data_IF_849596036076
#
_entry.id   IF_849596036076
#
_cell.length_a   1.000
_cell.length_b   1.000
_cell.length_c   1.000
_cell.angle_alpha   90.00
_cell.angle_beta   90.00
_cell.angle_gamma   90.00
#
_symmetry.space_group_name_H-M   'P 1'
#
loop_
_entity.id
_entity.type
_entity.pdbx_description
1 polymer ?
#
# COMPACT_ATOMS: atom_id res chain seq x y z
N UNK A 1 -39.80 -7.30 23.54
CA UNK A 1 -38.49 -8.27 23.12
C UNK A 1 -38.55 -8.81 22.19
N UNK A 2 -38.30 -7.80 20.88
CA UNK A 2 -38.33 -8.00 19.36
C UNK A 2 -37.27 -7.29 18.99
N UNK A 3 -36.29 -5.99 19.01
CA UNK A 3 -35.28 -4.80 18.77
C UNK A 3 -34.44 -5.64 18.38
N UNK A 4 -33.66 -6.26 19.18
CA UNK A 4 -32.16 -6.75 19.43
C UNK A 4 -31.55 -7.14 18.50
N UNK A 5 -32.51 -8.43 17.61
CA UNK A 5 -31.88 -8.87 16.55
C UNK A 5 -31.51 -8.13 15.06
N UNK A 6 -31.81 -7.21 14.97
CA UNK A 6 -31.97 -6.25 13.66
C UNK A 6 -30.60 -5.72 13.36
N UNK A 7 -29.72 -5.22 14.42
CA UNK A 7 -28.09 -4.75 14.63
C UNK A 7 -27.51 -5.51 13.77
N UNK A 8 -27.50 -6.85 14.50
CA UNK A 8 -26.24 -8.43 13.91
C UNK A 8 -26.43 -8.69 12.84
N UNK A 9 -27.93 -8.70 12.33
CA UNK A 9 -28.25 -9.23 11.05
C UNK A 9 -27.85 -8.44 10.28
N UNK A 10 -27.90 -6.43 10.43
CA UNK A 10 -27.65 -5.80 9.23
C UNK A 10 -25.98 -5.73 8.80
N UNK A 11 -24.97 -5.80 10.27
CA UNK A 11 -23.83 -6.14 10.33
C UNK A 11 -23.36 -7.65 9.55
N UNK A 12 -24.02 -8.37 9.63
CA UNK A 12 -23.75 -9.51 8.89
C UNK A 12 -24.58 -9.54 7.39
N UNK A 13 -25.12 -8.53 7.12
CA UNK A 13 -25.72 -8.11 5.38
C UNK A 13 -24.81 -7.48 4.85
N UNK A 14 -23.91 -6.36 5.86
CA UNK A 14 -23.24 -5.23 5.20
C UNK A 14 -21.88 -6.10 4.75
N UNK A 15 -21.08 -7.02 5.71
CA UNK A 15 -20.14 -8.13 5.84
C UNK A 15 -20.24 -8.97 4.47
N UNK A 16 -21.29 -9.28 4.12
CA UNK A 16 -21.95 -10.49 2.90
C UNK A 16 -21.55 -9.74 1.67
N UNK A 17 -22.20 -8.03 1.45
CA UNK A 17 -22.42 -7.10 0.41
C UNK A 17 -21.09 -6.65 0.03
N UNK A 18 -20.33 -6.92 0.80
CA UNK A 18 -18.36 -6.16 0.59
C UNK A 18 -17.74 -7.28 -0.13
N UNK A 19 -18.33 -8.90 0.35
CA UNK A 19 -17.35 -9.62 -0.01
C UNK A 19 -17.55 -10.08 -1.53
N UNK A 20 -18.75 -9.33 -2.62
CA UNK A 20 -19.05 -9.64 -3.98
C UNK A 20 -18.52 -7.79 -4.20
N UNK A 21 -17.82 -7.06 -3.60
CA UNK A 21 -17.09 -6.33 -4.66
C UNK A 21 -16.09 -6.80 -5.19
N UNK A 22 -16.12 -7.80 -6.02
CA UNK A 22 -14.91 -8.39 -6.77
C UNK A 22 -14.28 -7.17 -8.08
N UNK A 23 -13.16 -7.21 -7.08
CA UNK A 23 -11.99 -6.82 -8.50
C UNK A 23 -12.47 -5.55 -9.33
N UNK A 24 -12.71 -4.59 -8.78
CA UNK A 24 -12.89 -3.22 -9.35
C UNK A 24 -11.01 -2.87 -9.42
N UNK A 25 -10.65 -2.82 -10.90
CA UNK A 25 -8.90 -2.26 -10.74
C UNK A 25 -9.07 -0.80 -9.61
N UNK A 26 -7.85 -1.46 -8.54
CA UNK A 26 -7.28 -0.33 -7.53
C UNK A 26 -6.61 0.72 -8.19
N UNK A 27 -6.51 0.54 -9.40
CA UNK A 27 -5.17 1.57 -10.36
C UNK A 27 -5.46 0.99 -11.52
N UNK A 28 -5.30 2.07 -12.56
CA UNK A 28 -5.23 2.20 -13.88
C UNK A 28 -3.96 2.61 -14.71
N UNK A 29 -2.94 2.27 -13.81
CA UNK A 29 -1.73 2.36 -14.17
C UNK A 29 -0.49 1.83 -15.09
N UNK A 30 -0.63 2.26 -16.58
CA UNK A 30 -0.02 1.34 -17.39
C UNK A 30 1.57 0.58 -16.86
N UNK A 31 1.95 1.19 -16.29
CA UNK A 31 3.72 0.88 -15.62
C UNK A 31 3.11 -0.17 -14.11
N UNK A 32 2.15 -0.63 -13.25
CA UNK A 32 1.76 -1.58 -12.54
C UNK A 32 1.71 -2.72 -13.26
N UNK A 33 1.95 -3.06 -14.68
CA UNK A 33 1.91 -4.39 -15.11
C UNK A 33 3.72 -5.19 -14.81
N UNK A 34 4.27 -4.16 -14.38
CA UNK A 34 5.53 -4.64 -14.34
C UNK A 34 5.90 -4.89 -12.51
N UNK A 35 6.96 -5.31 -11.98
CA UNK A 35 7.12 -6.08 -10.99
C UNK A 35 6.36 -6.45 -9.53
N UNK A 36 6.14 -6.02 -9.23
CA UNK A 36 4.89 -5.98 -7.92
C UNK A 36 3.38 -5.33 -7.79
N UNK A 37 3.33 -4.62 -9.10
CA UNK A 37 2.40 -3.70 -9.14
C UNK A 37 2.56 -2.39 -8.86
N UNK A 38 1.91 -1.52 -8.98
CA UNK A 38 1.91 -0.28 -8.29
C UNK A 38 1.58 -0.47 -6.76
N UNK A 39 3.00 0.41 -5.86
CA UNK A 39 3.04 0.20 -4.66
C UNK A 39 1.89 0.81 -3.92
N UNK A 40 1.20 0.69 -2.72
CA UNK A 40 0.54 1.38 -2.15
C UNK A 40 1.43 2.67 -1.42
N UNK A 41 0.56 3.70 -1.46
CA UNK A 41 0.83 4.89 -0.79
C UNK A 41 0.95 4.98 0.58
N UNK A 42 1.46 4.31 1.28
CA UNK A 42 1.63 4.51 2.97
C UNK A 42 0.95 4.11 3.60
N UNK A 43 0.64 4.99 4.69
CA UNK A 43 -0.57 4.55 5.68
C UNK A 43 -1.77 5.88 4.89
N UNK A 44 -2.96 5.12 4.54
CA UNK A 44 -4.21 5.77 4.20
C UNK A 44 -4.56 6.17 4.99
N UNK A 45 -4.72 6.52 6.38
CA UNK A 45 -5.12 7.25 7.44
C UNK A 45 -4.96 8.60 7.47
N UNK A 46 -5.20 9.11 8.20
CA UNK A 46 -4.75 10.30 9.27
C UNK A 46 -3.60 11.60 8.36
N UNK A 47 -2.36 10.15 8.49
CA UNK A 47 -1.31 10.43 7.94
C UNK A 47 -1.15 10.84 6.57
N UNK A 48 -1.81 10.03 5.92
CA UNK A 48 -1.88 10.81 4.27
C UNK A 48 -2.03 11.94 3.92
N UNK A 49 -3.33 12.62 5.36
CA UNK A 49 -3.20 14.32 5.15
C UNK A 49 -2.05 14.72 5.61
N UNK A 50 -1.26 14.39 6.39
CA UNK A 50 0.39 15.30 6.43
C UNK A 50 1.34 14.68 5.23
N UNK A 51 1.66 14.40 3.78
CA UNK A 51 2.05 13.63 3.48
C UNK A 51 2.50 12.68 3.46
N UNK A 52 2.03 11.64 4.04
CA UNK A 52 2.08 10.31 4.29
C UNK A 52 3.93 10.01 5.34
N UNK A 53 3.71 11.19 6.10
CA UNK A 53 4.41 11.14 7.09
C UNK A 53 4.25 11.03 8.45
N UNK A 54 4.75 9.99 9.47
CA UNK A 54 4.54 9.59 10.38
C UNK A 54 5.43 8.95 10.92
N UNK A 55 7.23 8.40 10.75
CA UNK A 55 7.33 7.71 11.74
C UNK A 55 7.79 7.65 13.07
N UNK A 56 7.96 9.42 12.81
CA UNK A 56 8.53 10.30 14.02
C UNK A 56 7.25 10.69 15.02
N UNK A 57 5.86 10.25 14.89
CA UNK A 57 4.87 10.34 15.41
C UNK A 57 3.93 9.76 16.14
N UNK A 58 3.66 9.69 17.36
CA UNK A 58 3.25 9.01 18.08
C UNK A 58 2.02 9.69 19.28
N UNK A 59 0.80 10.01 18.69
CA UNK A 59 -0.28 10.34 19.07
C UNK A 59 -1.33 9.85 19.52
N UNK A 60 -2.35 10.15 20.61
CA UNK A 60 -3.09 9.40 21.27
C UNK A 60 -4.31 10.09 20.39
N UNK A 61 -4.92 8.61 20.36
CA UNK A 61 -6.53 8.84 19.49
C UNK A 61 -6.22 8.11 18.10
N UNK A 62 -4.70 7.90 17.76
CA UNK A 62 -4.56 7.34 15.95
C UNK A 62 -3.86 6.44 16.26
N UNK A 63 -3.96 4.99 15.35
CA UNK A 63 -3.00 4.02 14.81
C UNK A 63 -2.12 4.44 13.99
N UNK A 64 -1.03 4.36 14.08
CA UNK A 64 -0.04 4.77 13.31
C UNK A 64 0.97 3.83 12.75
N UNK A 65 0.81 3.14 12.19
CA UNK A 65 1.19 2.30 11.38
C UNK A 65 2.96 2.41 10.17
N UNK A 66 3.26 3.36 9.91
CA UNK A 66 4.24 3.70 9.52
C UNK A 66 5.82 3.51 10.16
N UNK A 67 5.65 3.53 11.49
CA UNK A 67 6.41 2.97 12.45
C UNK A 67 5.77 1.82 13.90
N UNK A 68 6.15 0.58 13.85
CA UNK A 68 5.35 0.00 14.54
C UNK A 68 5.60 0.41 16.20
N UNK A 69 6.64 1.25 16.58
CA UNK A 69 6.84 1.34 18.37
C UNK A 69 5.88 2.95 18.33
N UNK A 70 5.32 3.56 17.16
CA UNK A 70 4.65 4.56 17.65
C UNK A 70 3.13 4.25 17.77
N UNK A 71 2.90 3.19 18.46
CA UNK A 71 1.83 2.67 19.07
C UNK A 71 1.05 2.71 20.21
N UNK A 72 2.43 2.72 21.08
CA UNK A 72 2.53 2.93 22.66
C UNK A 72 1.94 4.07 23.34
N UNK A 73 1.35 5.13 22.53
CA UNK A 73 0.79 6.93 22.84
C UNK A 73 -0.74 6.25 22.50
N UNK A 74 -1.42 5.31 22.41
CA UNK A 74 -2.73 4.81 22.24
C UNK A 74 -3.40 5.31 23.45
N UNK A 75 -4.67 5.35 23.12
CA UNK A 75 -5.48 5.10 24.40
C UNK A 75 -5.88 4.11 25.20
N UNK A 76 -5.74 3.95 26.62
CA UNK A 76 -5.61 2.98 27.15
C UNK A 76 -6.71 2.11 27.69
N UNK A 77 -8.00 2.82 27.76
CA UNK A 77 -9.12 2.67 28.49
C UNK A 77 -10.39 1.89 27.13
N UNK A 78 -9.62 1.92 25.84
CA UNK A 78 -10.89 1.27 24.96
C UNK A 78 -9.83 0.66 23.58
N UNK A 79 -10.62 -0.26 23.04
CA UNK A 79 -10.04 -0.44 21.26
C UNK A 79 -10.54 0.80 20.95
N UNK A 80 -9.15 0.93 19.62
CA UNK A 80 -9.19 1.78 18.76
C UNK A 80 -9.35 1.15 17.22
N UNK A 81 -10.42 1.24 16.68
CA UNK A 81 -10.55 1.29 15.16
C UNK A 81 -10.11 2.51 14.04
N UNK A 82 -9.87 2.12 13.36
CA UNK A 82 -9.31 2.89 11.92
C UNK A 82 -9.84 1.72 10.94
N UNK A 83 -10.69 2.62 9.97
CA UNK A 83 -11.29 2.16 8.50
C UNK A 83 -10.60 3.50 7.63
N UNK A 84 -9.78 3.20 6.57
CA UNK A 84 -9.60 4.14 5.42
C UNK A 84 -10.29 3.70 4.27
N UNK A 85 -10.66 4.92 3.45
CA UNK A 85 -11.03 4.60 1.95
C UNK A 85 -10.46 5.55 1.58
N UNK A 86 -9.74 4.87 0.20
CA UNK A 86 -8.84 6.47 -0.63
C UNK A 86 -9.89 6.23 -1.98
N UNK A 87 -9.93 7.91 -2.58
CA UNK A 87 -10.49 8.07 -3.96
C UNK A 87 -9.41 8.46 -4.90
N UNK A 88 -8.69 8.25 -5.86
CA UNK A 88 -8.15 8.87 -6.98
C UNK A 88 -8.74 9.23 -7.80
N UNK A 89 -8.14 10.55 -8.94
CA UNK A 89 -8.58 10.77 -10.05
C UNK A 89 -6.96 11.15 -10.21
N UNK A 90 -6.58 10.12 -11.10
CA UNK A 90 -5.49 10.10 -12.45
C UNK A 90 -5.84 11.06 -13.87
N UNK A 91 -5.01 11.15 -14.26
CA UNK A 91 -5.39 11.91 -15.84
C UNK A 91 -3.66 11.40 -16.33
N UNK A 92 -4.04 10.64 -17.74
CA UNK A 92 -2.99 10.25 -18.30
C UNK A 92 -2.65 11.10 -19.57
N UNK A 93 -1.69 11.73 -20.11
CA UNK A 93 -1.26 11.91 -21.58
C UNK A 93 0.07 11.10 -22.01
N UNK A 94 -0.67 11.15 -23.36
CA UNK A 94 1.20 9.86 -23.91
C UNK A 94 0.78 10.58 -25.51
N UNK A 95 1.30 11.33 -26.03
CA UNK A 95 1.45 12.87 -27.04
C UNK A 95 0.30 13.44 -27.16
N UNK A 96 -0.77 13.09 -28.10
CA UNK A 96 -1.64 13.94 -28.65
C UNK A 96 -3.23 12.97 -27.61
N UNK A 97 -2.81 11.87 -27.14
CA UNK A 97 -3.77 11.34 -26.26
C UNK A 97 -3.82 11.51 -24.98
N UNK A 98 -5.26 11.81 -24.05
CA UNK A 98 -5.31 11.95 -23.00
C UNK A 98 -6.65 10.95 -22.46
N UNK A 99 -6.45 10.38 -21.44
CA UNK A 99 -7.07 9.19 -20.11
C UNK A 99 -7.46 10.14 -19.13
N UNK A 100 -8.53 9.98 -18.46
CA UNK A 100 -8.87 9.86 -17.15
C UNK A 100 -9.50 9.05 -16.43
N UNK A 101 -8.76 8.53 -15.22
CA UNK A 101 -9.42 7.50 -14.68
C UNK A 101 -9.77 7.97 -13.04
N UNK A 102 -11.39 7.47 -12.22
CA UNK A 102 -11.39 7.86 -11.02
C UNK A 102 -11.46 6.16 -10.40
N UNK A 103 -10.71 5.76 -9.21
CA UNK A 103 -10.35 4.82 -8.25
C UNK A 103 -10.97 5.07 -7.20
N UNK A 104 -11.78 4.05 -6.49
CA UNK A 104 -11.63 4.15 -5.32
C UNK A 104 -12.04 2.79 -4.24
N UNK A 105 -10.61 2.68 -3.48
CA UNK A 105 -10.35 1.82 -2.78
C UNK A 105 -10.58 1.53 -1.32
N UNK A 106 -10.95 0.73 -0.36
CA UNK A 106 -10.63 0.15 0.75
C UNK A 106 -8.90 0.41 1.12
N UNK A 107 -8.67 1.21 1.48
CA UNK A 107 -7.25 1.79 2.13
C UNK A 107 -6.67 0.92 3.93
N UNK A 108 -7.23 0.71 4.35
CA UNK A 108 -6.93 0.16 5.49
C UNK A 108 -8.25 -0.37 6.79
N UNK A 109 -8.01 -1.28 7.20
CA UNK A 109 -8.61 -1.91 8.40
C UNK A 109 -7.98 -2.14 9.13
N UNK A 110 -7.86 -1.37 10.77
CA UNK A 110 -7.16 -2.07 11.80
C UNK A 110 -7.41 -1.88 13.20
N UNK A 111 -6.89 -1.94 13.95
CA UNK A 111 -7.79 -2.38 15.74
C UNK A 111 -6.74 -2.27 16.38
N UNK A 112 -6.58 -1.42 17.38
CA UNK A 112 -5.09 -0.88 18.54
C UNK A 112 -6.02 -0.96 19.46
N UNK A 113 -4.89 -1.91 20.75
CA UNK A 113 -5.27 -1.86 22.37
C UNK A 113 -4.78 -2.09 23.05
N UNK A 114 -4.49 -1.71 24.21
CA UNK A 114 -3.70 -1.80 25.36
C UNK A 114 -3.82 -3.33 26.00
N UNK A 115 -2.74 -4.01 25.80
CA UNK A 115 -2.59 -5.75 26.30
C UNK A 115 -2.27 -5.58 27.80
N UNK A 116 -0.87 -5.02 28.06
CA UNK A 116 -0.65 -4.69 29.72
C UNK A 116 0.07 -3.56 29.75
N UNK A 117 0.37 -3.02 31.01
CA UNK A 117 0.78 -1.79 31.15
C UNK A 117 2.59 -1.43 30.42
N UNK A 118 2.70 -0.49 29.45
CA UNK A 118 3.76 -0.66 28.47
C UNK A 118 3.71 -1.77 27.24
N UNK A 119 3.10 -2.71 27.00
CA UNK A 119 2.73 -3.30 25.77
C UNK A 119 1.32 -2.96 24.97
N UNK A 120 1.23 -2.76 23.77
CA UNK A 120 0.22 -2.39 22.87
C UNK A 120 0.40 -3.07 21.59
N UNK A 121 -0.85 -3.73 21.21
CA UNK A 121 -1.07 -4.27 19.68
C UNK A 121 -1.82 -4.13 19.17
N UNK A 122 -1.77 -4.15 17.71
CA UNK A 122 -2.42 -4.03 16.91
C UNK A 122 -2.67 -5.06 15.96
N UNK A 123 -3.52 -5.02 14.93
CA UNK A 123 -3.90 -5.86 14.00
C UNK A 123 -5.00 -5.20 13.30
N UNK A 124 -4.35 -5.63 11.65
CA UNK A 124 -5.07 -5.25 10.53
C UNK A 124 -4.47 -5.76 9.26
N UNK A 125 -5.78 -4.97 8.21
CA UNK A 125 -4.83 -5.47 6.90
C UNK A 125 -5.05 -4.06 6.21
N UNK A 126 -4.53 -4.13 4.83
CA UNK A 126 -3.88 -3.31 4.05
C UNK A 126 -3.90 -3.51 2.67
N UNK A 127 -3.86 -2.99 1.49
CA UNK A 127 -3.21 -3.30 0.37
C UNK A 127 -1.87 -2.68 0.59
N UNK A 128 -1.26 -4.13 -0.20
CA UNK A 128 0.36 -3.60 -0.36
C UNK A 128 0.23 -3.16 -1.62
N UNK A 129 -0.37 -3.45 -2.78
CA UNK A 129 0.01 -2.97 -4.25
C UNK A 129 -1.08 -3.56 -5.20
N UNK A 130 -1.23 -2.97 -6.33
CA UNK A 130 -2.55 -3.23 -6.77
C UNK A 130 -1.74 -3.28 -8.20
N UNK A 131 -2.40 -3.85 -9.48
CA UNK A 131 -1.93 -3.82 -10.74
C UNK A 131 -3.64 -3.93 -11.15
N UNK A 132 -3.53 -3.09 -12.15
CA UNK A 132 -4.62 -2.82 -13.58
C UNK A 132 -4.20 -1.96 -14.57
N UNK A 133 -4.91 -2.29 -15.48
CA UNK A 133 -4.37 -1.66 -16.95
C UNK A 133 -4.93 -2.03 -18.03
N UNK A 134 -5.16 -1.55 -19.06
CA UNK A 134 -5.81 -1.51 -20.22
C UNK A 134 -5.37 -0.87 -21.19
N UNK A 135 -4.10 -1.94 -21.77
CA UNK A 135 -3.81 -1.15 -23.32
C UNK A 135 -3.85 -2.43 -24.42
N UNK A 136 -4.32 -1.15 -25.07
CA UNK A 136 -4.89 -1.55 -26.75
C UNK A 136 -3.67 -1.27 -27.40
N UNK A 137 -3.27 -2.00 -28.48
CA UNK A 137 -2.11 -1.86 -29.55
C UNK A 137 -2.75 -1.92 -31.23
N UNK A 138 -2.16 -1.30 -32.10
CA UNK A 138 -2.88 -1.60 -33.28
C UNK A 138 -1.54 -2.17 -33.98
N UNK A 139 -1.13 -2.90 -34.60
CA UNK A 139 -0.10 -3.38 -35.82
C UNK A 139 -0.43 -3.48 -36.95
N UNK A 140 0.40 -3.11 -37.86
CA UNK A 140 -0.06 -3.19 -39.34
C UNK A 140 0.63 -4.91 -39.80
N UNK A 141 -0.32 -5.22 -40.44
CA UNK A 141 -0.25 -7.11 -40.81
C UNK A 141 1.25 -6.60 -42.04
N UNK A 142 2.15 -7.82 -41.73
CA UNK A 142 3.30 -7.52 -42.19
C UNK A 142 3.03 -7.96 -43.68
N UNK A 143 3.34 -7.33 -45.07
CA UNK A 143 2.89 -7.86 -46.12
C UNK A 143 1.31 -7.66 -46.48
N UNK A 144 0.37 -7.04 -45.85
CA UNK A 144 -0.94 -6.48 -46.12
C UNK A 144 -1.02 -4.95 -45.59
N UNK A 145 -0.65 -4.30 -46.55
CA UNK A 145 -0.64 -2.70 -46.28
C UNK A 145 -2.19 -2.26 -46.18
N UNK A 146 -2.31 -1.29 -44.70
CA UNK A 146 -3.55 -1.10 -44.50
C UNK A 146 -4.59 -2.06 -43.88
N UNK A 147 -3.94 -3.16 -43.85
CA UNK A 147 -4.55 -3.90 -42.27
C UNK A 147 -3.97 -4.67 -41.25
N UNK A 148 -5.13 -3.68 -40.21
CA UNK A 148 -4.37 -4.20 -38.85
C UNK A 148 -4.88 -5.40 -37.84
N UNK A 149 -3.93 -5.28 -36.86
CA UNK A 149 -4.24 -6.53 -36.08
C UNK A 149 -4.80 -5.73 -34.45
N UNK A 150 -5.42 -6.22 -34.21
CA UNK A 150 -5.56 -5.53 -32.76
C UNK A 150 -4.88 -6.07 -31.57
N UNK A 151 -4.42 -5.61 -30.74
CA UNK A 151 -4.04 -6.45 -29.30
C UNK A 151 -4.28 -6.09 -28.15
N UNK A 152 -5.64 -6.43 -27.44
CA UNK A 152 -5.52 -6.23 -26.00
C UNK A 152 -4.75 -6.73 -24.62
N UNK A 153 -4.12 -5.63 -24.21
CA UNK A 153 -3.48 -6.07 -23.01
C UNK A 153 -3.99 -5.56 -21.44
N UNK A 154 -4.45 -6.71 -20.74
CA UNK A 154 -5.25 -6.62 -19.72
C UNK A 154 -4.39 -7.17 -18.59
N UNK A 155 -4.39 -6.20 -17.25
CA UNK A 155 -4.03 -6.71 -16.11
C UNK A 155 -5.10 -6.23 -14.63
N UNK A 156 -4.63 -7.18 -13.83
CA UNK A 156 -5.83 -7.10 -12.88
C UNK A 156 -5.43 -7.65 -11.61
N UNK A 157 -5.76 -7.20 -10.36
CA UNK A 157 -5.16 -7.98 -9.21
C UNK A 157 -4.58 -6.71 -8.08
N UNK A 158 -3.80 -8.04 -7.42
CA UNK A 158 -2.85 -7.01 -6.52
C UNK A 158 -2.56 -8.36 -5.04
N UNK A 159 -1.52 -7.23 -4.49
CA UNK A 159 -1.24 -7.70 -3.09
C UNK A 159 -1.88 -7.32 -1.85
N UNK A 160 -2.37 -7.59 -0.82
CA UNK A 160 -2.63 -7.63 0.17
C UNK A 160 -1.76 -7.69 1.53
N UNK A 161 -2.02 -7.34 2.61
CA UNK A 161 -0.86 -7.41 3.66
C UNK A 161 -2.24 -7.63 5.28
N UNK A 162 -1.87 -8.80 5.52
CA UNK A 162 -2.41 -9.20 7.08
C UNK A 162 -1.07 -8.64 7.80
N UNK A 163 -1.54 -8.45 9.35
CA UNK A 163 -0.18 -8.04 10.14
C UNK A 163 -1.01 -7.76 11.50
N UNK A 164 -0.03 -8.01 12.09
CA UNK A 164 -0.13 -7.54 14.23
C UNK A 164 1.01 -7.39 14.47
N UNK A 165 0.97 -5.90 15.03
CA UNK A 165 1.90 -5.02 15.58
C UNK A 165 2.26 -5.44 17.23
N UNK A 166 3.24 -5.65 17.54
CA UNK A 166 3.75 -5.39 19.11
C UNK A 166 4.33 -4.20 19.25
N UNK A 167 4.16 -3.56 20.29
CA UNK A 167 4.84 -2.67 20.93
C UNK A 167 5.37 -2.15 22.48
N UNK A 168 5.88 -2.34 22.90
CA UNK A 168 6.65 -2.26 24.46
C UNK A 168 7.14 -0.96 24.36
N UNK A 169 6.86 -0.20 25.49
CA UNK A 169 7.23 1.42 25.52
C UNK A 169 8.25 1.04 26.94
N UNK A 170 9.28 0.58 26.67
CA UNK A 170 10.40 0.80 27.74
C UNK A 170 10.70 1.64 28.56
N UNK A 171 10.57 3.24 28.23
CA UNK A 171 10.83 3.78 29.07
C UNK A 171 9.62 4.77 28.90
N UNK A 172 9.65 6.26 29.72
CA UNK A 172 8.54 7.37 29.22
C UNK A 172 9.10 8.24 27.96
N UNK A 173 10.38 7.57 27.82
CA UNK A 173 11.03 8.25 25.93
C UNK A 173 11.07 7.06 25.23
N UNK A 174 11.02 6.12 25.37
CA UNK A 174 11.47 5.15 24.18
C UNK A 174 10.66 4.11 23.92
N UNK A 175 10.53 3.68 23.00
CA UNK A 175 9.51 2.38 22.78
C UNK A 175 10.57 2.03 21.61
N UNK A 176 9.74 0.44 21.35
CA UNK A 176 10.52 -0.32 20.34
C UNK A 176 8.92 -0.86 19.60
N UNK A 177 9.15 -1.79 18.77
CA UNK A 177 7.76 -2.65 17.84
C UNK A 177 8.37 -3.52 17.07
N UNK A 178 7.96 -4.27 16.57
CA UNK A 178 7.94 -5.61 15.92
C UNK A 178 6.21 -5.28 15.26
N UNK A 179 6.41 -5.34 14.04
CA UNK A 179 5.24 -5.87 13.04
C UNK A 179 5.72 -7.35 12.31
N UNK A 180 4.87 -8.05 12.40
CA UNK A 180 4.54 -9.26 11.88
C UNK A 180 3.56 -9.37 10.47
N UNK A 181 3.81 -10.00 9.46
CA UNK A 181 2.80 -10.20 9.15
C UNK A 181 2.81 -11.10 7.25
N UNK A 182 1.85 -11.29 7.23
CA UNK A 182 1.95 -12.05 5.89
C UNK A 182 1.54 -11.01 4.17
N UNK A 183 2.25 -11.11 3.00
CA UNK A 183 1.59 -10.40 1.82
C UNK A 183 1.03 -11.52 0.98
N UNK A 184 -0.16 -12.07 1.05
CA UNK A 184 -0.46 -12.60 -0.38
C UNK A 184 -1.44 -12.07 -1.42
N UNK A 185 -1.41 -12.76 -2.34
CA UNK A 185 -2.63 -12.29 -3.68
C UNK A 185 -2.36 -12.75 -4.83
N UNK A 186 -3.49 -12.18 -5.80
CA UNK A 186 -3.01 -12.65 -7.37
C UNK A 186 -2.98 -11.44 -8.20
N UNK A 187 -1.95 -11.95 -9.49
CA UNK A 187 -1.76 -10.77 -10.58
C UNK A 187 -2.11 -11.66 -11.78
N UNK A 188 -3.75 -11.20 -12.43
CA UNK A 188 -4.04 -11.58 -13.61
C UNK A 188 -3.34 -11.02 -14.60
N UNK A 189 -2.87 -11.22 -15.85
CA UNK A 189 -2.28 -10.67 -17.11
C UNK A 189 -2.71 -11.36 -18.68
N UNK A 190 -3.56 -10.92 -18.91
CA UNK A 190 -4.03 -11.28 -20.22
C UNK A 190 -3.50 -10.93 -21.28
N UNK A 191 -3.49 -11.49 -22.56
CA UNK A 191 -3.20 -10.60 -23.89
C UNK A 191 -4.21 -11.40 -24.92
N UNK A 192 -5.54 -10.85 -25.60
CA UNK A 192 -6.46 -10.92 -26.30
C UNK A 192 -5.69 -10.46 -27.76
N UNK A 193 -5.67 -11.27 -28.72
CA UNK A 193 -5.53 -11.10 -30.09
C UNK A 193 -6.50 -11.56 -30.88
N UNK A 194 -7.36 -11.41 -31.99
CA UNK A 194 -8.98 -11.89 -32.20
C UNK A 194 -9.52 -12.94 -31.47
N UNK A 195 -9.44 -14.25 -32.01
CA UNK A 195 -10.13 -15.27 -30.87
C UNK A 195 -9.34 -15.98 -29.98
N UNK A 196 -7.76 -15.84 -30.40
CA UNK A 196 -6.74 -15.99 -28.97
C UNK A 196 -6.09 -15.46 -27.65
N UNK A 197 -6.17 -16.06 -26.56
CA UNK A 197 -6.29 -15.30 -25.38
C UNK A 197 -5.05 -16.29 -24.66
N UNK A 198 -4.09 -14.91 -24.48
CA UNK A 198 -3.02 -15.81 -23.40
C UNK A 198 -2.97 -15.11 -22.25
N UNK A 199 -3.32 -16.15 -20.88
CA UNK A 199 -3.88 -15.74 -19.57
C UNK A 199 -2.55 -16.00 -18.94
N UNK A 200 -1.97 -14.89 -18.25
CA UNK A 200 -1.25 -15.05 -17.08
C UNK A 200 -1.63 -14.93 -15.52
N UNK A 201 -1.38 -16.41 -15.28
CA UNK A 201 -2.17 -15.64 -13.44
C UNK A 201 -1.03 -16.27 -12.63
N UNK A 202 -0.63 -15.21 -11.63
CA UNK A 202 0.62 -15.19 -10.58
C UNK A 202 0.08 -15.03 -9.52
N UNK A 203 0.24 -16.12 -8.15
CA UNK A 203 -0.27 -16.33 -7.22
C UNK A 203 0.85 -16.52 -6.44
N UNK A 204 0.54 -14.54 -5.48
CA UNK A 204 1.97 -14.40 -4.76
C UNK A 204 2.08 -14.38 -3.13
N UNK A 205 2.73 -15.21 -2.24
CA UNK A 205 2.89 -15.07 -1.00
C UNK A 205 3.98 -15.01 -0.10
N UNK A 206 4.43 -14.01 0.68
CA UNK A 206 5.33 -14.22 1.43
C UNK A 206 5.18 -13.74 2.87
N UNK A 207 6.39 -13.41 4.08
CA UNK A 207 5.93 -13.08 5.36
C UNK A 207 6.42 -11.85 5.74
N UNK A 208 6.42 -11.02 5.99
CA UNK A 208 7.50 -9.92 5.81
C UNK A 208 7.19 -9.50 7.73
N UNK A 209 8.44 -8.75 8.24
CA UNK A 209 8.41 -8.36 9.15
C UNK A 209 9.24 -6.93 9.35
N UNK A 210 8.83 -5.75 9.99
CA UNK A 210 9.27 -4.35 10.37
C UNK A 210 9.44 -4.26 11.95
N UNK A 211 10.34 -3.89 11.95
CA UNK A 211 11.16 -3.17 13.43
C UNK A 211 10.98 -1.65 13.39
N UNK A 212 10.82 -1.57 14.62
CA UNK A 212 10.88 0.11 14.84
C UNK A 212 11.40 0.49 16.04
N UNK A 213 12.06 1.73 16.14
CA UNK A 213 12.28 2.48 16.89
C UNK A 213 11.96 3.98 17.06
N UNK A 214 11.35 4.26 18.86
CA UNK A 214 10.75 5.43 18.50
C UNK A 214 11.35 6.02 19.96
N UNK A 215 11.97 7.59 19.93
CA UNK A 215 12.35 8.05 21.01
C UNK A 215 11.94 9.73 21.37
N UNK A 216 11.58 10.23 21.93
CA UNK A 216 11.47 11.61 22.31
C UNK A 216 11.63 12.09 23.49
N UNK A 217 11.86 13.58 23.22
CA UNK A 217 12.26 14.20 24.18
C UNK A 217 11.88 15.76 24.24
N UNK A 218 11.99 16.09 25.27
CA UNK A 218 11.53 17.62 25.42
C UNK A 218 10.82 17.75 26.58
N UNK A 219 10.52 19.05 27.09
CA UNK A 219 9.85 19.29 28.40
C UNK A 219 8.57 19.25 27.87
N UNK A 220 7.20 18.66 29.52
CA UNK A 220 5.50 18.54 29.18
C UNK A 220 5.49 20.06 29.06
N UNK A 221 4.46 20.47 27.66
CA UNK A 221 3.47 21.82 28.23
C UNK A 221 4.98 22.70 27.11
N UNK A 222 5.75 22.52 26.51
CA UNK A 222 6.73 22.85 25.57
C UNK A 222 7.33 22.24 24.06
N UNK A 223 7.71 22.71 24.14
CA UNK A 223 8.30 21.87 22.61
C UNK A 223 8.34 20.00 22.75
N UNK A 224 8.14 19.06 21.89
CA UNK A 224 8.55 17.99 22.15
C UNK A 224 9.42 17.57 21.05
N UNK A 225 10.09 16.78 20.86
CA UNK A 225 10.92 16.71 19.62
C UNK A 225 11.05 15.15 19.74
N UNK A 226 10.84 14.48 18.37
CA UNK A 226 10.84 13.07 18.41
C UNK A 226 11.33 12.75 17.46
N UNK A 227 12.39 11.37 17.21
CA UNK A 227 12.92 10.52 16.36
C UNK A 227 12.43 9.23 16.19
N UNK A 228 12.39 9.08 14.70
CA UNK A 228 11.91 7.39 14.69
C UNK A 228 12.89 6.62 13.37
N UNK A 229 12.56 5.43 13.81
CA UNK A 229 13.40 4.63 12.79
C UNK A 229 12.67 3.76 12.77
N UNK A 230 13.05 2.76 11.27
CA UNK A 230 11.76 1.72 10.66
C UNK A 230 12.86 1.48 9.81
N UNK A 231 13.11 -0.82 9.96
CA UNK A 231 14.01 -1.09 9.17
C UNK A 231 13.19 -2.82 8.90
N UNK A 232 12.69 -2.84 7.79
CA UNK A 232 12.25 -3.73 7.11
C UNK A 232 13.02 -4.95 6.56
N UNK A 233 13.82 -6.25 6.50
CA UNK A 233 14.61 -6.83 5.98
C UNK A 233 14.03 -7.78 4.36
N UNK A 234 14.53 -7.54 3.47
CA UNK A 234 14.71 -8.02 1.92
C UNK A 234 14.33 -9.46 2.26
N UNK A 235 12.89 -9.88 1.76
CA UNK A 235 12.61 -11.30 1.76
C UNK A 235 11.89 -11.85 0.55
N UNK A 236 12.47 -13.14 0.49
CA UNK A 236 11.56 -13.80 -1.22
C UNK A 236 10.41 -14.42 -0.73
N UNK A 237 9.65 -13.44 -1.87
CA UNK A 237 8.12 -13.86 -3.01
C UNK A 237 7.70 -15.36 -3.05
N UNK A 238 7.07 -16.36 -2.61
CA UNK A 238 7.14 -17.25 -3.74
C UNK A 238 5.85 -16.96 -4.09
N UNK A 239 5.64 -17.62 -5.47
CA UNK A 239 4.63 -17.73 -6.17
C UNK A 239 4.74 -18.59 -6.97
N UNK A 240 3.16 -18.84 -7.44
CA UNK A 240 2.74 -19.84 -7.95
C UNK A 240 2.35 -19.42 -9.76
N UNK A 241 2.86 -20.04 -10.75
CA UNK A 241 2.51 -19.25 -12.37
C UNK A 241 1.66 -19.89 -12.80
N UNK A 242 0.71 -20.18 -13.68
CA UNK A 242 -0.21 -20.62 -14.80
C UNK A 242 -0.48 -20.11 -15.90
N UNK A 243 -0.08 -20.14 -16.78
CA UNK A 243 -0.29 -20.31 -18.46
C UNK A 243 -1.27 -20.47 -18.90
N UNK A 244 -2.43 -20.26 -19.23
CA UNK A 244 -3.35 -20.45 -20.04
C UNK A 244 -3.45 -19.72 -21.34
N UNK A 245 -3.46 -20.79 -22.31
CA UNK A 245 -3.50 -20.20 -23.77
C UNK A 245 -5.36 -20.94 -24.16
N UNK A 246 -6.49 -20.30 -24.65
CA UNK A 246 -7.10 -20.82 -25.56
C UNK A 246 -7.43 -20.04 -26.30
N UNK A 247 -8.03 -20.60 -27.87
CA UNK A 247 -8.21 -20.37 -28.91
C UNK A 247 -9.93 -20.75 -29.33
N UNK A 248 -10.57 -19.76 -29.62
CA UNK A 248 -11.74 -19.97 -29.53
C UNK A 248 -12.47 -20.76 -31.37
N UNK A 249 -11.54 -20.31 -31.85
CA UNK A 249 -11.74 -21.15 -33.56
C UNK A 249 -11.24 -22.04 -33.58
N UNK A 250 -10.15 -22.91 -33.02
CA UNK A 250 -9.80 -24.12 -33.09
C UNK A 250 -9.94 -24.72 -31.80
N UNK A 251 -10.75 -24.24 -30.35
CA UNK A 251 -11.00 -24.71 -29.00
C UNK A 251 -10.24 -25.35 -28.52
N UNK A 252 -8.74 -24.74 -29.34
CA UNK A 252 -8.00 -25.49 -28.34
C UNK A 252 -7.44 -24.70 -26.78
N UNK A 253 -7.55 -25.49 -25.88
CA UNK A 253 -7.07 -24.73 -24.11
C UNK A 253 -5.77 -25.68 -24.04
N UNK A 254 -4.92 -25.27 -23.47
CA UNK A 254 -3.62 -25.79 -22.71
C UNK A 254 -3.28 -24.55 -21.67
N UNK A 255 -3.34 -25.55 -20.55
CA UNK A 255 -2.74 -25.12 -19.25
C UNK A 255 -1.82 -24.99 -18.87
N UNK A 256 -0.38 -24.38 -18.44
CA UNK A 256 0.65 -25.09 -17.88
C UNK A 256 1.37 -24.50 -16.80
N UNK A 257 1.70 -25.02 -15.70
CA UNK A 257 2.65 -24.19 -14.61
C UNK A 257 4.04 -23.75 -15.14
N UNK A 258 4.62 -22.95 -14.31
CA UNK A 258 5.38 -22.27 -15.11
C UNK A 258 6.41 -21.82 -13.56
N UNK A 259 7.91 -21.95 -13.59
CA UNK A 259 8.58 -21.35 -12.46
C UNK A 259 9.06 -19.99 -13.11
N UNK A 260 8.97 -18.86 -12.70
CA UNK A 260 9.53 -17.81 -12.67
C UNK A 260 11.10 -16.99 -11.63
N UNK A 261 11.58 -16.13 -12.26
CA UNK A 261 12.93 -15.78 -11.66
C UNK A 261 11.99 -15.33 -10.13
N UNK A 262 12.98 -15.49 -8.75
CA UNK A 262 11.93 -15.65 -7.44
C UNK A 262 12.20 -13.87 -7.54
N UNK A 263 11.24 -13.83 -6.91
CA UNK A 263 10.84 -11.91 -6.64
C UNK A 263 11.23 -11.41 -5.24
N UNK A 264 11.77 -10.58 -4.88
CA UNK A 264 11.64 -9.93 -3.40
C UNK A 264 11.03 -9.03 -2.46
N UNK A 265 10.54 -8.88 -1.93
CA UNK A 265 10.35 -7.40 -1.36
C UNK A 265 12.06 -7.09 -1.07
N UNK A 266 11.75 -5.37 -1.00
CA UNK A 266 12.86 -4.50 -1.01
C UNK A 266 12.99 -4.83 0.30
N UNK A 267 14.66 -4.40 1.03
CA UNK A 267 14.73 -3.81 2.28
C UNK A 267 14.13 -2.38 2.37
N UNK A 268 13.48 -2.02 3.62
CA UNK A 268 13.09 -0.91 3.70
C UNK A 268 13.94 -0.16 5.45
N UNK A 269 14.78 1.00 4.96
CA UNK A 269 15.25 2.22 6.27
C UNK A 269 14.09 2.90 5.71
N UNK A 270 13.45 3.37 7.06
CA UNK A 270 12.98 4.60 7.17
C UNK A 270 13.30 5.42 8.10
N UNK A 271 13.65 6.69 8.43
CA UNK A 271 14.25 7.94 9.31
C UNK A 271 12.77 8.59 9.35
N UNK A 272 12.43 9.30 10.48
CA UNK A 272 11.93 10.57 10.64
C UNK A 272 12.12 11.08 12.22
N UNK A 273 11.74 12.68 11.50
CA UNK A 273 11.76 13.52 12.83
C UNK A 273 10.60 14.22 12.82
N UNK A 274 9.93 14.35 14.29
CA UNK A 274 9.06 15.51 14.43
C UNK A 274 9.23 16.60 16.01
N UNK A 275 8.61 17.53 15.58
CA UNK A 275 8.48 18.50 16.52
C UNK A 275 6.98 18.51 16.92
N UNK A 276 6.40 18.97 18.01
CA UNK A 276 5.25 19.15 18.41
C UNK A 276 5.17 20.11 19.53
N UNK A 277 4.46 21.23 19.27
CA UNK A 277 4.13 22.00 20.21
C UNK A 277 1.97 21.75 20.76
N UNK A 278 1.43 22.78 21.14
CA UNK A 278 0.45 22.81 21.60
C UNK A 278 -0.39 23.21 20.46
N UNK A 279 -0.06 23.70 19.38
CA UNK A 279 -0.82 23.96 18.00
C UNK A 279 -0.18 23.33 16.80
N UNK A 280 0.93 23.47 16.88
CA UNK A 280 1.59 22.71 15.37
C UNK A 280 2.42 21.55 15.53
N UNK A 281 2.30 20.57 14.87
CA UNK A 281 3.27 19.64 14.44
C UNK A 281 3.73 19.86 13.01
N UNK A 282 5.05 19.60 13.03
CA UNK A 282 5.90 19.72 11.97
C UNK A 282 6.89 18.19 11.99
N UNK A 283 6.68 17.58 10.76
CA UNK A 283 7.20 16.16 10.55
C UNK A 283 8.14 15.54 9.47
N UNK A 284 9.19 15.23 9.27
CA UNK A 284 10.06 14.93 8.22
C UNK A 284 10.14 13.75 8.07
N UNK A 285 10.47 12.38 6.88
CA UNK A 285 10.09 11.68 6.90
C UNK A 285 10.87 11.01 5.71
N UNK A 286 12.08 10.31 5.63
CA UNK A 286 13.53 9.90 4.88
C UNK A 286 12.79 8.27 4.58
N UNK A 287 12.68 7.54 3.35
CA UNK A 287 12.14 6.09 3.18
C UNK A 287 13.17 6.23 2.47
N UNK A 288 14.32 4.79 2.67
CA UNK A 288 14.61 4.21 1.58
C UNK A 288 14.64 2.56 0.72
N UNK A 289 14.25 2.34 0.11
CA UNK A 289 13.67 1.02 0.03
C UNK A 289 14.50 0.19 -1.38
N UNK A 290 15.50 -0.48 -1.18
CA UNK A 290 16.05 -1.42 -2.09
C UNK A 290 16.47 -2.42 -2.41
N UNK A 291 15.50 -1.85 -3.77
CA UNK A 291 15.54 -2.99 -5.20
C UNK A 291 16.02 -3.94 -5.74
N UNK A 292 17.70 -3.77 -5.57
CA UNK A 292 18.63 -4.04 -6.01
C UNK A 292 19.24 -6.06 -6.37
N UNK A 293 18.28 -6.84 -5.13
CA UNK A 293 17.95 -8.06 -5.26
C UNK A 293 17.10 -8.85 -6.18
N UNK A 294 15.94 -7.87 -6.85
CA UNK A 294 15.13 -8.00 -7.88
C UNK A 294 16.20 -8.09 -9.22
N UNK A 295 16.15 -9.06 -10.55
CA UNK A 295 16.10 -8.88 -11.67
C UNK A 295 15.17 -8.87 -12.39
N UNK A 296 14.82 -7.92 -13.63
CA UNK A 296 13.67 -7.73 -14.85
C UNK A 296 14.03 -9.26 -15.40
N UNK A 297 12.77 -9.67 -15.79
CA UNK A 297 12.89 -10.84 -17.44
C UNK A 297 13.32 -9.79 -18.32
N UNK A 298 12.50 -8.25 -18.69
CA UNK A 298 12.32 -7.90 -19.89
C UNK A 298 13.49 -6.65 -19.81
N UNK A 299 13.83 -6.53 -20.51
CA UNK A 299 14.98 -5.90 -21.40
C UNK A 299 15.11 -4.63 -21.55
N UNK A 300 13.53 -4.21 -21.60
CA UNK A 300 13.50 -2.36 -21.04
C UNK A 300 12.85 -2.44 -20.17
N UNK A 301 13.34 -3.35 -19.18
CA UNK A 301 12.61 -2.58 -17.07
C UNK A 301 13.63 -3.15 -16.80
N UNK A 302 14.56 -2.33 -15.54
CA UNK A 302 15.51 -2.00 -14.63
C UNK A 302 14.79 -1.71 -13.47
N UNK A 303 14.96 -2.35 -12.12
CA UNK A 303 14.77 -2.26 -10.75
C UNK A 303 16.19 -1.15 -10.30
N UNK A 304 15.36 -0.04 -10.05
CA UNK A 304 16.08 1.62 -9.24
C UNK A 304 15.63 1.21 -7.45
N UNK A 305 16.38 1.40 -6.72
CA UNK A 305 16.63 1.97 -5.56
C UNK A 305 15.35 3.55 -5.74
N UNK A 306 14.80 2.95 -4.42
CA UNK A 306 13.74 4.00 -4.07
C UNK A 306 13.85 4.90 -3.21
N UNK A 307 13.77 6.19 -3.69
CA UNK A 307 14.44 7.04 -2.27
C UNK A 307 13.11 7.99 -2.00
N UNK A 308 12.16 8.29 -0.88
CA UNK A 308 11.01 9.14 -0.48
C UNK A 308 11.80 10.33 0.43
N UNK A 309 11.25 11.33 0.06
CA UNK A 309 11.18 12.38 1.35
C UNK A 309 9.73 12.96 1.34
N UNK A 310 9.50 13.30 2.72
CA UNK A 310 7.97 13.58 2.42
C UNK A 310 8.31 14.21 3.99
N UNK A 311 7.65 15.44 3.78
CA UNK A 311 7.30 16.95 4.38
C UNK A 311 5.76 16.54 5.21
N UNK A 312 5.80 16.65 6.70
CA UNK A 312 4.37 17.01 7.29
C UNK A 312 4.36 17.94 7.88
N UNK A 313 2.55 18.64 8.25
CA UNK A 313 2.64 19.45 9.10
C UNK A 313 0.97 19.59 9.69
N UNK A 314 0.57 19.89 10.31
CA UNK A 314 -0.95 20.47 11.18
C UNK A 314 -1.06 21.42 12.15
N UNK A 315 -2.19 21.98 12.11
CA UNK A 315 -2.66 23.09 12.95
C UNK A 315 -3.69 22.82 13.44
N UNK A 316 -3.80 23.11 14.96
CA UNK A 316 -5.03 22.61 15.68
C UNK A 316 -5.51 24.02 16.37
N UNK A 317 -6.77 24.25 15.91
CA UNK A 317 -7.58 25.49 16.18
C UNK A 317 -7.67 25.34 17.65
N UNK A 318 -7.70 25.82 18.60
CA UNK A 318 -8.30 25.53 20.07
C UNK A 318 -8.28 24.44 20.51
N UNK A 319 -7.09 24.37 20.95
CA UNK A 319 -6.15 22.76 21.45
C UNK A 319 -6.97 22.39 22.71
N UNK A 320 -7.65 23.58 23.55
CA UNK A 320 -8.09 23.49 24.82
C UNK A 320 -9.34 23.09 24.93
N UNK A 321 -10.44 23.10 23.48
CA UNK A 321 -11.79 23.08 23.43
C UNK A 321 -11.56 21.28 23.00
N UNK A 322 -12.85 20.81 23.64
CA UNK A 322 -13.26 19.64 23.31
C UNK A 322 -13.87 19.20 21.50
N UNK A 323 -13.82 20.21 21.17
CA UNK A 323 -14.22 20.78 19.64
C UNK A 323 -13.18 21.50 19.17
N UNK A 324 -12.01 20.87 18.66
CA UNK A 324 -10.70 21.59 17.88
C UNK A 324 -11.18 21.19 16.34
N UNK A 325 -10.93 21.64 15.62
CA UNK A 325 -10.66 21.53 14.04
C UNK A 325 -8.93 21.35 14.24
N UNK A 326 -8.19 20.29 13.28
CA UNK A 326 -6.89 19.83 13.01
C UNK A 326 -7.09 20.50 11.21
N UNK A 327 -6.27 21.29 10.29
CA UNK A 327 -5.45 21.02 9.36
C UNK A 327 -4.64 20.65 9.31
N UNK A 328 -4.76 19.98 8.16
CA UNK A 328 -3.68 19.26 7.88
C UNK A 328 -2.57 19.41 6.33
N UNK A 329 -1.85 19.34 6.09
CA UNK A 329 -0.70 19.43 4.75
C UNK A 329 0.72 18.67 4.58
N UNK A 330 1.06 18.42 3.40
CA UNK A 330 1.80 17.95 3.25
C UNK A 330 2.48 17.73 2.07
N UNK A 331 3.79 17.20 1.52
CA UNK A 331 4.36 17.17 0.57
C UNK A 331 5.05 15.67 0.73
N UNK A 332 5.08 15.32 -0.39
CA UNK A 332 5.94 14.09 -0.75
C UNK A 332 6.87 13.88 -1.99
N UNK A 333 8.16 13.74 -2.02
CA UNK A 333 8.48 13.53 -3.80
C UNK A 333 9.22 12.16 -3.50
N UNK A 334 9.37 11.26 -4.70
CA UNK A 334 9.97 10.35 -4.37
C UNK A 334 10.43 10.08 -5.95
N UNK A 335 11.24 8.60 -6.39
CA UNK A 335 11.61 8.01 -7.50
C UNK A 335 11.10 7.02 -7.85
N UNK A 336 10.14 6.87 -8.73
CA UNK A 336 9.86 5.12 -9.16
C UNK A 336 10.64 3.77 -8.55
N UNK A 337 10.64 2.72 -8.34
CA UNK A 337 11.55 1.36 -8.06
C UNK A 337 11.85 1.05 -9.82
N UNK A 338 10.91 1.02 -10.58
CA UNK A 338 11.09 0.43 -11.86
C UNK A 338 11.43 2.29 -12.62
N UNK A 339 12.44 1.87 -13.79
CA UNK A 339 12.68 2.45 -14.76
C UNK A 339 12.96 1.56 -15.84
N UNK A 340 11.81 2.20 -16.30
CA UNK A 340 11.94 1.64 -18.05
C UNK A 340 12.47 2.72 -19.04
N UNK A 341 13.49 1.52 -19.93
CA UNK A 341 14.35 2.32 -20.87
C UNK A 341 13.22 2.51 -22.60
N UNK A 342 13.12 4.04 -21.76
CA UNK A 342 12.27 4.58 -22.80
C UNK A 342 13.20 4.47 -24.84
N UNK A 343 11.94 3.64 -25.40
CA UNK A 343 12.64 4.05 -26.94
C UNK A 343 12.51 5.61 -27.12
#
# INVERSE_FOLDING_TARGET
MKRHYRIPLLLCSLCTASLTAVAQNTTNLPTSMYGVGELSAGDGGRYAGMGNTGIALNRTGFLNTLNPAAITRMDTACFTFDVGVSASYARYSFLSEHSSNFTGNPNRISMGFRVLPRWYALVGAAPYSSVGYVIQTEEEIEGMPGNYTYSLFEGTGGLYRCYVTNAFALSRQLSVGINLGMIAGTVTQSETQESAVVKYESSKRTFYADFGIHYEWGATGQRKWAAGLVFAPSLPISHDNTLTYSNSSTSENLDKGYHSRTQYLPMHLGTGLSITTERWVLTADYNYLDWSRNSSSYTSMKYENQHKVNLGGSYITKPRLARSTELMGGIGFGNSYINLKGG
#
